data_IF_271551421879
#
_entry.id   IF_271551421879
#
_cell.length_a   1.000
_cell.length_b   1.000
_cell.length_c   1.000
_cell.angle_alpha   90.00
_cell.angle_beta   90.00
_cell.angle_gamma   90.00
#
_symmetry.space_group_name_H-M   'P 1'
#
loop_
_entity.id
_entity.type
_entity.pdbx_description
1 polymer ?
#
# COMPACT_ATOMS: atom_id res chain seq x y z
N UNK A 1 13.01 33.73 -42.03
CA UNK A 1 13.51 35.26 -41.28
C UNK A 1 13.52 35.22 -40.31
N UNK A 2 15.07 34.60 -39.61
CA UNK A 2 15.80 35.55 -38.94
C UNK A 2 15.41 36.68 -37.79
N UNK A 3 15.73 36.26 -36.85
CA UNK A 3 17.34 36.43 -36.12
C UNK A 3 16.81 36.51 -34.41
N UNK A 4 17.89 35.38 -33.79
CA UNK A 4 19.03 34.90 -33.23
C UNK A 4 18.93 36.56 -32.57
N UNK A 5 19.11 36.37 -31.13
CA UNK A 5 20.28 37.19 -30.41
C UNK A 5 20.50 35.93 -29.04
N UNK A 6 22.22 35.92 -29.18
CA UNK A 6 22.94 34.99 -28.52
C UNK A 6 24.08 36.13 -28.05
N UNK A 7 24.41 35.97 -26.96
CA UNK A 7 25.81 36.60 -26.37
C UNK A 7 25.87 35.98 -24.57
N UNK A 8 26.37 35.03 -23.90
CA UNK A 8 28.02 34.63 -24.17
C UNK A 8 28.31 35.21 -22.68
N UNK A 9 29.24 34.89 -21.77
CA UNK A 9 30.56 35.10 -20.97
C UNK A 9 30.15 35.14 -19.47
N UNK A 10 30.55 33.88 -18.56
CA UNK A 10 30.41 34.37 -17.64
C UNK A 10 31.03 33.21 -16.33
N UNK A 11 32.59 32.97 -17.05
CA UNK A 11 33.75 32.01 -16.43
C UNK A 11 33.71 32.19 -15.00
N UNK A 12 33.07 31.71 -13.92
CA UNK A 12 34.29 31.73 -12.44
C UNK A 12 34.67 30.41 -12.00
N UNK A 13 36.06 30.27 -12.32
CA UNK A 13 36.67 29.15 -11.83
C UNK A 13 37.50 29.62 -9.91
N UNK A 14 36.82 29.28 -9.27
CA UNK A 14 37.44 28.80 -7.95
C UNK A 14 37.86 28.16 -6.97
N UNK A 15 38.95 27.87 -7.31
CA UNK A 15 39.91 27.21 -6.16
C UNK A 15 39.68 25.97 -5.49
N UNK A 16 39.94 24.50 -5.82
CA UNK A 16 40.35 24.06 -4.22
C UNK A 16 41.01 24.00 -3.78
N UNK A 17 40.82 23.58 -1.90
CA UNK A 17 41.42 23.77 -0.97
C UNK A 17 41.85 22.72 -0.49
N UNK A 18 42.78 22.20 -0.42
CA UNK A 18 43.95 20.79 0.10
C UNK A 18 43.83 21.26 1.44
N UNK A 19 43.24 20.38 2.49
CA UNK A 19 43.06 20.01 3.84
C UNK A 19 43.62 18.91 4.10
N UNK A 20 45.10 18.76 4.55
CA UNK A 20 46.17 17.27 5.05
C UNK A 20 45.87 17.80 6.47
N UNK A 21 45.47 16.25 7.63
CA UNK A 21 45.49 15.93 8.34
C UNK A 21 45.73 16.55 9.57
N UNK A 22 45.17 16.43 10.58
CA UNK A 22 45.52 16.01 12.30
C UNK A 22 44.55 14.78 12.70
N UNK A 23 46.01 14.31 13.07
CA UNK A 23 45.37 12.72 13.30
C UNK A 23 45.07 13.01 15.13
N UNK A 24 44.13 12.58 15.54
CA UNK A 24 43.93 12.61 16.69
C UNK A 24 43.12 11.22 17.37
N UNK A 25 44.65 10.82 18.23
CA UNK A 25 43.87 9.23 18.95
C UNK A 25 42.78 9.22 19.74
N UNK A 26 41.86 8.80 20.03
CA UNK A 26 40.77 8.78 20.72
C UNK A 26 39.65 7.38 20.71
N UNK A 27 40.05 6.72 20.70
CA UNK A 27 39.31 5.34 21.62
C UNK A 27 38.56 4.89 20.38
N UNK A 28 38.17 3.05 20.29
CA UNK A 28 37.44 2.03 19.21
C UNK A 28 36.36 1.94 20.12
N UNK A 29 34.86 2.36 19.87
CA UNK A 29 33.76 1.83 20.47
C UNK A 29 33.28 1.57 18.99
N UNK A 30 33.91 0.36 17.98
CA UNK A 30 33.23 0.00 17.06
C UNK A 30 32.75 -1.40 17.90
N UNK A 31 31.81 -1.61 17.94
CA UNK A 31 30.95 -2.76 18.48
C UNK A 31 29.72 -3.03 17.47
N UNK A 32 29.46 -1.55 17.09
CA UNK A 32 27.34 -1.41 16.09
C UNK A 32 28.03 -1.91 14.58
N UNK A 33 28.83 -1.42 13.60
CA UNK A 33 28.89 -1.45 12.30
C UNK A 33 29.14 -2.82 11.56
N UNK A 34 29.81 -3.44 12.37
CA UNK A 34 29.57 -4.82 11.61
C UNK A 34 28.55 -5.64 12.04
N UNK A 35 27.25 -5.30 12.83
CA UNK A 35 26.18 -6.33 12.82
C UNK A 35 25.40 -5.62 11.73
N UNK A 36 24.90 -4.30 11.71
CA UNK A 36 24.28 -3.51 10.52
C UNK A 36 24.41 -3.93 9.46
N UNK A 37 26.18 -3.64 9.26
CA UNK A 37 26.68 -4.07 7.76
C UNK A 37 26.61 -5.58 7.56
N UNK A 38 26.36 -6.80 8.35
CA UNK A 38 26.24 -8.21 8.41
C UNK A 38 24.73 -8.18 7.62
N UNK A 39 23.85 -7.59 8.86
CA UNK A 39 22.43 -7.59 8.64
C UNK A 39 21.84 -6.46 7.60
N UNK A 40 22.52 -5.66 6.78
CA UNK A 40 22.47 -5.04 5.52
C UNK A 40 22.59 -6.16 4.47
N UNK A 41 23.90 -6.46 4.72
CA UNK A 41 24.21 -7.37 3.32
C UNK A 41 23.33 -8.82 3.47
N UNK A 42 22.85 -9.58 4.46
CA UNK A 42 22.08 -10.69 4.34
C UNK A 42 20.68 -10.21 3.72
N UNK A 43 20.22 -8.99 3.99
CA UNK A 43 18.80 -8.57 3.45
C UNK A 43 18.98 -7.83 2.15
N UNK A 44 19.61 -7.66 1.50
CA UNK A 44 20.30 -6.97 -0.39
C UNK A 44 20.30 -8.57 -0.48
N UNK A 45 20.96 -9.58 -0.24
CA UNK A 45 21.23 -10.89 -0.61
C UNK A 45 19.58 -11.64 -0.70
N UNK A 46 18.62 -11.49 0.65
CA UNK A 46 16.97 -12.06 0.57
C UNK A 46 16.81 -11.30 -0.66
N UNK A 47 16.76 -10.04 -0.82
CA UNK A 47 15.73 -9.30 -1.96
C UNK A 47 16.14 -9.59 -3.11
N UNK A 48 17.30 -9.73 -3.48
CA UNK A 48 17.99 -10.45 -4.60
C UNK A 48 17.45 -11.96 -4.93
N UNK A 49 17.25 -12.73 -3.98
CA UNK A 49 17.14 -14.43 -4.24
C UNK A 49 15.72 -14.46 -4.32
N UNK A 50 14.73 -13.03 -3.98
CA UNK A 50 13.24 -12.84 -3.92
C UNK A 50 12.79 -12.45 -5.63
N UNK A 51 13.80 -11.66 -5.70
CA UNK A 51 13.67 -10.99 -7.50
C UNK A 51 13.87 -12.36 -8.17
N UNK A 52 14.59 -12.34 -8.16
CA UNK A 52 15.18 -14.33 -9.06
C UNK A 52 14.00 -15.33 -8.68
N UNK A 53 13.27 -15.19 -8.08
CA UNK A 53 12.18 -16.10 -7.81
C UNK A 53 10.94 -15.16 -8.78
N UNK A 54 10.88 -14.06 -8.69
CA UNK A 54 9.43 -13.52 -9.58
C UNK A 54 9.70 -13.74 -11.08
N UNK A 55 10.83 -13.95 -11.81
CA UNK A 55 10.97 -14.30 -12.88
C UNK A 55 10.30 -15.48 -13.41
N UNK A 56 10.25 -16.52 -12.66
CA UNK A 56 9.51 -17.70 -12.60
C UNK A 56 7.74 -17.34 -13.06
N UNK A 57 7.67 -16.57 -12.11
CA UNK A 57 6.13 -15.83 -12.55
C UNK A 57 5.44 -15.27 -13.92
N UNK A 58 6.58 -14.77 -14.25
CA UNK A 58 6.30 -14.38 -15.95
C UNK A 58 5.91 -15.64 -16.76
N UNK A 59 5.43 -15.66 -17.77
CA UNK A 59 4.82 -17.01 -19.02
C UNK A 59 6.07 -17.03 -19.56
N UNK A 60 6.04 -18.45 -20.24
CA UNK A 60 7.18 -18.39 -21.45
C UNK A 60 6.45 -18.28 -23.21
N UNK A 61 7.48 -18.09 -23.80
CA UNK A 61 7.08 -17.59 -25.16
C UNK A 61 6.09 -18.67 -25.65
N UNK A 62 5.60 -19.80 -25.06
CA UNK A 62 4.93 -20.72 -26.04
C UNK A 62 3.81 -21.50 -24.40
N UNK A 63 3.68 -20.20 -23.43
CA UNK A 63 2.60 -20.82 -22.25
C UNK A 63 1.35 -20.49 -23.02
N UNK A 64 1.20 -19.66 -23.60
CA UNK A 64 -0.05 -18.94 -23.60
C UNK A 64 0.14 -18.38 -25.05
N UNK A 65 -1.11 -19.13 -26.03
CA UNK A 65 -1.10 -18.82 -27.86
C UNK A 65 -0.89 -17.04 -27.94
N UNK A 66 -0.11 -16.74 -28.93
CA UNK A 66 0.13 -16.10 -29.59
C UNK A 66 1.40 -14.95 -28.56
N UNK A 67 1.08 -14.74 -26.69
CA UNK A 67 2.09 -14.60 -26.82
C UNK A 67 3.74 -14.95 -26.91
N UNK A 68 4.31 -13.70 -26.68
CA UNK A 68 5.84 -13.68 -26.63
C UNK A 68 6.54 -12.53 -25.99
N UNK A 69 7.74 -12.98 -24.84
CA UNK A 69 8.66 -11.81 -24.67
C UNK A 69 9.04 -11.25 -25.76
N UNK A 70 8.84 -9.53 -26.09
CA UNK A 70 9.44 -8.89 -26.56
C UNK A 70 11.20 -8.47 -26.31
N UNK A 71 11.08 -7.92 -25.24
CA UNK A 71 12.63 -8.16 -24.57
C UNK A 71 13.10 -8.59 -23.38
N UNK A 72 14.35 -8.51 -22.72
CA UNK A 72 14.62 -9.26 -21.75
C UNK A 72 13.83 -8.79 -20.78
N UNK A 73 13.83 -9.61 -20.19
CA UNK A 73 12.90 -9.31 -18.04
C UNK A 73 13.93 -8.46 -17.65
N UNK A 74 13.45 -6.93 -16.79
CA UNK A 74 14.23 -6.12 -15.73
C UNK A 74 13.95 -6.21 -14.33
N UNK A 75 15.05 -6.35 -13.72
CA UNK A 75 14.31 -6.26 -11.90
C UNK A 75 14.66 -5.07 -11.52
N UNK A 76 13.47 -4.87 -10.78
CA UNK A 76 14.14 -3.51 -9.15
C UNK A 76 14.14 -4.23 -8.09
N UNK A 77 14.68 -3.68 -7.19
CA UNK A 77 14.64 -3.50 -5.93
C UNK A 77 14.65 -1.79 -5.11
N UNK A 78 14.27 -2.21 -4.24
CA UNK A 78 13.86 -0.62 -3.23
C UNK A 78 14.68 0.15 -3.22
N UNK A 79 16.15 0.16 -3.46
CA UNK A 79 17.39 0.93 -4.02
C UNK A 79 17.22 2.17 -5.54
N UNK A 80 16.39 1.15 -6.46
CA UNK A 80 16.52 1.67 -7.56
C UNK A 80 15.16 1.67 -8.36
N UNK A 81 13.99 1.24 -7.77
CA UNK A 81 12.61 1.42 -7.84
C UNK A 81 12.32 2.70 -8.99
N UNK A 82 12.49 3.94 -8.12
CA UNK A 82 12.67 4.83 -8.92
C UNK A 82 13.36 4.89 -10.48
N UNK A 83 14.24 4.44 -10.79
CA UNK A 83 14.98 4.66 -11.72
C UNK A 83 13.91 3.57 -13.26
N UNK A 84 12.50 3.02 -12.48
CA UNK A 84 11.26 2.29 -13.19
C UNK A 84 10.31 3.33 -13.10
N UNK A 85 10.04 3.53 -11.94
CA UNK A 85 8.79 4.33 -11.32
C UNK A 85 9.04 5.83 -10.84
N UNK A 86 9.40 6.73 -11.68
CA UNK A 86 9.75 7.81 -11.09
C UNK A 86 9.04 9.00 -11.02
N UNK A 87 8.64 9.56 -9.49
CA UNK A 87 7.81 10.48 -9.06
C UNK A 87 6.70 8.71 -7.97
N UNK A 88 6.70 7.47 -8.64
CA UNK A 88 5.58 6.61 -8.17
C UNK A 88 6.14 5.61 -6.90
N UNK A 89 7.41 5.74 -7.07
CA UNK A 89 8.39 4.63 -6.44
C UNK A 89 7.50 4.91 -4.11
N UNK A 90 7.30 6.03 -3.85
CA UNK A 90 6.83 6.42 -3.16
C UNK A 90 5.68 5.34 -2.44
N UNK A 91 4.53 5.43 -3.11
CA UNK A 91 3.86 4.98 -2.98
C UNK A 91 3.50 2.95 -3.19
N UNK A 92 4.66 2.24 -3.43
CA UNK A 92 4.90 1.31 -3.41
C UNK A 92 5.99 1.29 -2.11
N UNK A 93 6.77 1.55 -1.45
CA UNK A 93 7.88 1.80 -0.56
C UNK A 93 6.65 1.80 0.75
N UNK A 94 5.69 2.70 0.93
CA UNK A 94 4.80 2.63 1.73
C UNK A 94 4.18 1.45 2.25
N UNK A 95 4.18 0.04 1.22
CA UNK A 95 3.56 -0.47 1.56
C UNK A 95 4.80 -1.38 1.83
N UNK A 96 5.81 -1.50 2.12
CA UNK A 96 7.06 -2.49 2.13
C UNK A 96 7.46 -3.24 1.07
N UNK A 97 6.88 -2.95 -0.14
CA UNK A 97 7.56 -2.82 -1.37
C UNK A 97 9.12 -3.87 -1.36
N UNK A 98 9.02 -5.20 -1.79
CA UNK A 98 10.59 -6.05 -2.11
C UNK A 98 11.31 -6.17 -3.29
N UNK A 99 10.45 -6.35 -4.02
CA UNK A 99 11.17 -6.67 -5.66
C UNK A 99 9.68 -6.42 -6.84
N UNK A 100 10.27 -5.77 -7.79
CA UNK A 100 9.34 -6.12 -8.75
C UNK A 100 10.47 -6.18 -10.50
N UNK A 101 9.67 -7.49 -10.60
CA UNK A 101 9.99 -8.16 -12.00
C UNK A 101 8.84 -7.35 -13.28
N UNK A 102 9.60 -6.76 -14.23
CA UNK A 102 8.61 -6.52 -15.58
C UNK A 102 9.41 -7.12 -16.30
N UNK A 103 8.64 -7.04 -18.12
CA UNK A 103 8.77 -7.90 -19.00
C UNK A 103 7.86 -7.18 -20.25
N UNK A 104 8.16 -7.03 -21.19
CA UNK A 104 7.42 -6.62 -22.02
C UNK A 104 7.33 -7.68 -23.48
N UNK A 105 5.68 -8.02 -23.71
CA UNK A 105 4.92 -9.30 -24.47
C UNK A 105 4.04 -8.69 -25.40
N UNK A 106 4.44 -9.16 -26.34
CA UNK A 106 3.91 -8.94 -28.05
C UNK A 106 3.04 -10.34 -28.02
N UNK A 107 1.70 -9.76 -28.75
CA UNK A 107 0.77 -10.92 -29.11
C UNK A 107 0.57 -10.50 -30.99
N UNK A 108 1.83 -11.55 -31.96
CA UNK A 108 1.12 -11.07 -32.73
C UNK A 108 -0.28 -11.45 -33.55
N UNK A 109 -0.96 -12.46 -33.32
CA UNK A 109 -2.54 -12.69 -33.58
C UNK A 109 -3.79 -11.43 -33.42
N UNK A 110 -3.32 -11.21 -31.82
CA UNK A 110 -3.92 -10.00 -31.43
C UNK A 110 -3.58 -8.76 -32.10
N UNK A 111 -2.54 -8.57 -32.72
CA UNK A 111 -1.93 -7.37 -33.04
C UNK A 111 -1.67 -6.78 -31.69
N UNK A 112 -1.49 -6.74 -30.52
CA UNK A 112 -1.07 -6.16 -29.26
C UNK A 112 0.23 -5.82 -28.52
N UNK A 113 0.43 -5.43 -27.84
CA UNK A 113 1.54 -5.32 -26.96
C UNK A 113 1.02 -5.14 -25.37
N UNK A 114 1.64 -5.57 -24.41
CA UNK A 114 1.83 -5.36 -23.12
C UNK A 114 2.94 -5.28 -22.54
N UNK A 115 3.40 -4.47 -21.73
CA UNK A 115 4.13 -4.92 -19.76
C UNK A 115 3.42 -5.45 -19.06
N UNK A 116 3.98 -6.22 -18.54
CA UNK A 116 3.70 -7.31 -17.07
C UNK A 116 4.97 -6.63 -16.15
N UNK A 117 4.08 -6.62 -15.09
CA UNK A 117 4.76 -5.96 -13.78
C UNK A 117 4.20 -6.63 -12.24
N UNK A 118 5.63 -7.73 -12.31
CA UNK A 118 4.77 -8.67 -10.83
C UNK A 118 5.55 -8.17 -9.85
N UNK A 119 4.56 -7.43 -8.99
CA UNK A 119 5.06 -6.74 -7.43
C UNK A 119 5.75 -7.38 -6.52
N UNK A 120 5.95 -8.08 -5.65
CA UNK A 120 6.26 -8.21 -4.50
C UNK A 120 5.98 -7.64 -3.18
N UNK A 121 5.20 -7.56 -2.86
CA UNK A 121 5.35 -6.69 -1.34
C UNK A 121 5.60 -7.94 -0.27
N UNK A 122 5.72 -6.89 1.12
CA UNK A 122 6.20 -7.96 2.44
C UNK A 122 5.60 -8.62 3.04
N UNK A 123 4.11 -8.38 2.63
CA UNK A 123 2.98 -9.45 3.54
C UNK A 123 1.93 -9.60 2.47
N UNK A 124 0.50 -10.60 2.37
CA UNK A 124 -0.76 -10.12 1.60
C UNK A 124 -0.96 -8.86 2.10
N UNK A 125 -1.22 -8.45 3.07
CA UNK A 125 -2.00 -6.83 3.57
C UNK A 125 -1.47 -6.24 2.90
N UNK A 126 -0.03 -6.17 2.94
CA UNK A 126 0.59 -5.21 1.99
C UNK A 126 0.49 -5.36 0.29
N UNK A 127 0.33 -6.41 -0.38
CA UNK A 127 -0.29 -6.50 -1.71
C UNK A 127 -1.74 -5.86 -1.69
N UNK A 128 -2.93 -6.80 -0.75
CA UNK A 128 -3.96 -6.14 -1.03
C UNK A 128 -3.72 -4.08 -0.72
N UNK A 129 -3.14 -3.93 0.18
CA UNK A 129 -2.72 -2.35 0.40
C UNK A 129 -2.51 -1.25 -0.58
N UNK A 130 -1.27 -2.05 -1.60
CA UNK A 130 -1.15 -1.30 -2.88
C UNK A 130 -1.92 -1.54 -4.33
N UNK A 131 -2.47 -2.15 -4.45
CA UNK A 131 -3.98 -2.52 -5.21
C UNK A 131 -4.97 -1.32 -5.13
N UNK A 132 -5.75 -1.79 -3.62
CA UNK A 132 -6.68 -0.70 -2.77
C UNK A 132 -6.46 0.98 -2.98
N UNK A 133 -5.10 1.07 -3.14
CA UNK A 133 -4.93 2.57 -3.34
C UNK A 133 -4.72 3.07 -4.77
N UNK A 134 -4.56 2.08 -5.60
CA UNK A 134 -4.46 2.20 -6.97
C UNK A 134 -5.59 2.07 -7.68
N UNK A 135 -6.26 1.13 -6.67
CA UNK A 135 -8.04 0.79 -7.68
C UNK A 135 -8.71 1.95 -7.96
N UNK A 136 -9.24 2.52 -8.71
CA UNK A 136 -10.61 3.40 -9.08
C UNK A 136 -12.11 2.79 -8.26
N UNK A 137 -12.11 3.98 -8.17
CA UNK A 137 -13.99 3.56 -7.05
C UNK A 137 -14.62 3.00 -7.78
N UNK A 138 -14.77 3.34 -9.14
CA UNK A 138 -15.83 3.07 -10.34
C UNK A 138 -15.34 1.53 -11.44
N UNK A 139 -14.23 0.64 -10.67
CA UNK A 139 -13.16 -0.20 -11.61
C UNK A 139 -14.10 -1.26 -11.53
N UNK A 140 -14.12 -1.71 -13.02
CA UNK A 140 -14.49 -3.12 -13.60
C UNK A 140 -13.82 -3.86 -13.05
N UNK A 141 -14.71 -4.57 -11.75
CA UNK A 141 -13.89 -6.02 -10.88
C UNK A 141 -14.10 -7.33 -11.65
N UNK A 142 -13.18 -7.97 -11.80
CA UNK A 142 -13.17 -9.60 -12.34
C UNK A 142 -12.30 -10.49 -11.39
N UNK A 143 -12.59 -11.54 -11.31
CA UNK A 143 -12.06 -12.57 -10.49
C UNK A 143 -10.98 -12.90 -11.14
N UNK A 144 -9.81 -12.47 -10.85
CA UNK A 144 -8.67 -12.94 -11.05
C UNK A 144 -8.00 -12.82 -9.60
N UNK A 145 -6.94 -13.48 -8.97
CA UNK A 145 -6.10 -13.50 -7.81
C UNK A 145 -7.15 -13.59 -7.15
N UNK A 146 -6.87 -13.02 -5.81
CA UNK A 146 -7.77 -12.64 -4.68
C UNK A 146 -8.75 -11.31 -5.34
N UNK A 147 -8.38 -10.44 -5.79
CA UNK A 147 -9.32 -9.83 -6.88
C UNK A 147 -8.37 -8.90 -7.75
N UNK A 148 -8.93 -8.90 -8.98
CA UNK A 148 -8.65 -7.41 -10.15
C UNK A 148 -9.61 -7.09 -10.21
N UNK A 149 -9.46 -5.78 -11.31
CA UNK A 149 -9.88 -4.63 -12.08
C UNK A 149 -9.15 -4.51 -13.47
N UNK A 150 -10.17 -3.92 -14.39
CA UNK A 150 -9.91 -3.84 -15.60
C UNK A 150 -10.04 -2.23 -15.77
N UNK A 151 -8.95 -1.37 -16.82
CA UNK A 151 -9.40 -0.23 -16.96
C UNK A 151 -9.43 -0.10 -18.71
N UNK A 152 -8.94 0.87 -19.46
CA UNK A 152 -9.36 0.98 -20.68
C UNK A 152 -8.17 -0.10 -21.63
N UNK A 153 -7.14 -0.53 -20.98
CA UNK A 153 -5.75 -0.91 -21.60
C UNK A 153 -4.97 -1.76 -20.41
N UNK A 154 -5.61 -1.54 -19.25
CA UNK A 154 -4.67 -2.07 -18.26
C UNK A 154 -5.84 -3.09 -17.61
N UNK A 155 -5.16 -4.53 -16.94
CA UNK A 155 -5.69 -5.29 -16.10
C UNK A 155 -4.91 -5.26 -14.83
N UNK A 156 -5.11 -4.46 -14.04
CA UNK A 156 -4.24 -5.27 -12.42
C UNK A 156 -4.96 -6.45 -11.29
N UNK A 157 -4.48 -6.76 -10.88
CA UNK A 157 -4.82 -7.55 -9.75
C UNK A 157 -3.84 -7.83 -8.91
N UNK A 158 -4.63 -8.45 -7.36
CA UNK A 158 -3.55 -9.08 -6.88
C UNK A 158 -3.72 -10.67 -5.83
N UNK A 159 -2.96 -10.96 -5.44
CA UNK A 159 -2.84 -12.68 -5.06
C UNK A 159 -1.58 -12.66 -4.13
N UNK A 160 -2.08 -12.72 -2.72
CA UNK A 160 -1.58 -12.71 -1.66
C UNK A 160 -0.45 -11.73 -1.46
N UNK A 161 0.69 -12.15 -1.29
CA UNK A 161 1.60 -10.74 -1.17
C UNK A 161 2.18 -10.03 -2.54
N UNK A 162 1.19 -10.67 -3.99
CA UNK A 162 1.64 -9.84 -5.25
C UNK A 162 0.69 -9.09 -5.74
N UNK A 163 0.74 -7.74 -6.23
CA UNK A 163 0.60 -7.08 -7.05
C UNK A 163 0.60 -7.43 -8.31
N UNK A 164 -0.01 -7.78 -9.28
CA UNK A 164 0.46 -7.76 -10.72
C UNK A 164 -0.36 -6.33 -11.83
N UNK A 165 0.49 -5.93 -12.66
CA UNK A 165 -0.18 -4.84 -13.49
C UNK A 165 0.28 -5.24 -14.84
N UNK A 166 -0.99 -5.44 -16.08
CA UNK A 166 -0.59 -5.75 -17.33
C UNK A 166 -1.32 -4.84 -18.06
N UNK A 167 -0.05 -3.64 -18.54
CA UNK A 167 -0.24 -2.60 -18.93
C UNK A 167 -0.62 -2.42 -20.92
N UNK A 168 -1.54 -2.96 -21.68
CA UNK A 168 -1.53 -2.43 -22.76
C UNK A 168 -1.52 -1.20 -23.65
N UNK A 169 -0.81 -1.61 -24.75
CA UNK A 169 -0.79 -0.37 -25.74
C UNK A 169 -1.95 0.49 -26.26
N UNK A 170 -2.79 -0.97 -26.66
CA UNK A 170 -3.47 -0.70 -27.64
C UNK A 170 -5.08 -1.34 -26.02
N UNK A 171 -5.89 0.55 -26.60
CA UNK A 171 -7.15 -0.19 -25.99
C UNK A 171 -8.35 -1.61 -26.75
N UNK A 172 -9.09 -1.65 -25.36
CA UNK A 172 -9.86 -2.94 -26.00
C UNK A 172 -9.57 -4.47 -26.06
N UNK A 173 -8.31 -4.62 -25.27
CA UNK A 173 -7.67 -5.78 -25.55
C UNK A 173 -7.66 -6.80 -24.56
N UNK A 174 -8.69 -6.15 -23.02
CA UNK A 174 -8.98 -7.16 -22.34
C UNK A 174 -9.27 -8.38 -21.87
N UNK A 175 -9.23 -9.09 -23.17
CA UNK A 175 -9.70 -10.63 -22.98
C UNK A 175 -8.27 -11.32 -23.28
N UNK A 176 -7.50 -10.71 -24.33
CA UNK A 176 -6.18 -11.25 -23.87
C UNK A 176 -5.51 -10.64 -22.99
N UNK A 177 -5.78 -9.28 -22.30
CA UNK A 177 -4.88 -9.16 -21.05
C UNK A 177 -5.33 -10.17 -19.70
N UNK A 178 -6.66 -10.50 -19.72
CA UNK A 178 -7.07 -11.55 -18.98
C UNK A 178 -6.53 -13.10 -19.18
N UNK A 179 -6.26 -13.34 -20.16
CA UNK A 179 -5.24 -14.75 -20.75
C UNK A 179 -3.74 -14.91 -20.06
N UNK A 180 -3.16 -13.41 -20.10
CA UNK A 180 -2.14 -13.22 -19.48
C UNK A 180 -2.54 -13.37 -17.90
N UNK A 181 -3.23 -12.62 -17.56
CA UNK A 181 -3.33 -12.35 -16.05
C UNK A 181 -3.54 -13.79 -15.16
N UNK A 182 -4.45 -14.74 -16.08
CA UNK A 182 -4.96 -15.95 -15.43
C UNK A 182 -3.55 -16.99 -15.41
N UNK A 183 -2.76 -16.67 -16.41
CA UNK A 183 -1.34 -17.76 -16.70
C UNK A 183 -0.59 -17.32 -15.90
N UNK A 184 -0.56 -15.80 -15.10
CA UNK A 184 0.66 -15.50 -14.12
C UNK A 184 0.07 -15.83 -12.77
N UNK A 185 -1.62 -15.47 -12.52
CA UNK A 185 -2.20 -16.19 -10.99
C UNK A 185 -1.99 -17.34 -11.05
N UNK A 186 -2.10 -18.46 -11.82
CA UNK A 186 -1.77 -19.76 -11.69
C UNK A 186 -0.48 -19.96 -11.15
N UNK A 187 0.58 -19.83 -11.58
CA UNK A 187 2.26 -19.96 -11.22
C UNK A 187 2.67 -18.99 -9.49
N UNK A 188 1.66 -18.36 -9.70
CA UNK A 188 2.37 -17.40 -8.08
C UNK A 188 2.31 -18.43 -7.03
N UNK A 189 3.04 -18.45 -5.96
CA UNK A 189 3.12 -19.59 -4.74
C UNK A 189 2.15 -18.93 -3.65
N UNK A 190 1.34 -18.03 -4.13
CA UNK A 190 0.32 -17.61 -2.78
C UNK A 190 -1.38 -18.12 -3.12
N UNK A 191 -1.88 -18.38 -2.32
CA UNK A 191 -3.47 -18.52 -2.84
C UNK A 191 -4.00 -17.06 -2.52
N UNK A 192 -5.25 -17.37 -3.27
CA UNK A 192 -6.42 -16.16 -3.50
C UNK A 192 -7.40 -16.04 -2.38
N UNK A 193 -6.61 -15.96 -1.03
CA UNK A 193 -7.50 -15.70 0.17
C UNK A 193 -7.55 -14.09 0.16
N UNK A 194 -8.96 -13.67 0.83
CA UNK A 194 -8.92 -12.26 1.23
C UNK A 194 -8.66 -12.35 2.26
N UNK A 195 -7.90 -11.26 3.15
CA UNK A 195 -7.05 -11.24 4.55
C UNK A 195 -8.58 -10.96 5.35
N UNK A 196 -8.15 -11.76 6.31
CA UNK A 196 -9.70 -12.02 7.50
C UNK A 196 -10.11 -10.65 7.86
N UNK A 197 -9.06 -9.78 8.22
CA UNK A 197 -9.34 -8.33 8.48
C UNK A 197 -9.99 -7.66 7.97
N UNK A 198 -10.77 -7.86 6.24
CA UNK A 198 -11.32 -7.21 5.80
C UNK A 198 -13.02 -7.77 5.97
N UNK A 199 -12.88 -8.59 6.89
CA UNK A 199 -14.39 -8.95 6.82
C UNK A 199 -14.90 -8.54 8.32
N UNK A 200 -14.03 -7.68 8.85
CA UNK A 200 -14.52 -7.06 10.45
C UNK A 200 -15.67 -6.20 10.15
N UNK A 201 -15.32 -5.62 8.49
CA UNK A 201 -16.29 -4.37 8.16
C UNK A 201 -17.77 -5.04 7.94
N UNK A 202 -18.78 -4.19 8.95
CA UNK A 202 -20.22 -4.90 8.79
C UNK A 202 -20.78 -4.35 7.32
N UNK A 203 -21.34 -5.26 6.93
CA UNK A 203 -21.92 -5.42 5.12
C UNK A 203 -23.23 -4.60 4.98
N UNK A 204 -23.65 -4.03 6.02
CA UNK A 204 -25.15 -2.75 6.27
C UNK A 204 -24.63 -1.78 5.78
N UNK A 205 -24.80 -1.34 3.89
CA UNK A 205 -24.42 -0.02 3.97
C UNK A 205 -23.32 0.45 3.47
N UNK A 206 -21.94 -0.73 3.64
CA UNK A 206 -20.52 -0.70 2.73
C UNK A 206 -21.00 -0.65 1.66
N UNK A 207 -20.11 0.21 0.92
CA UNK A 207 -19.98 0.85 -0.56
C UNK A 207 -19.00 -0.22 -1.20
N UNK A 208 -19.45 -1.48 -1.70
CA UNK A 208 -18.84 -1.93 -2.23
C UNK A 208 -17.30 -1.88 -3.35
N UNK A 209 -16.42 -2.73 -2.86
CA UNK A 209 -14.94 -2.63 -2.73
C UNK A 209 -13.86 -1.35 -2.51
N UNK A 210 -14.59 -0.60 -1.54
CA UNK A 210 -14.27 0.56 -1.15
C UNK A 210 -13.06 0.30 0.48
N UNK A 211 -12.81 -0.64 0.67
CA UNK A 211 -12.59 -1.25 1.87
C UNK A 211 -11.04 -0.98 1.26
N UNK A 212 -10.28 -0.60 2.19
CA UNK A 212 -8.62 -0.09 1.52
C UNK A 212 -8.15 -0.38 3.38
N UNK A 213 -6.64 -0.65 3.05
CA UNK A 213 -5.58 -0.62 3.82
C UNK A 213 -4.40 0.35 3.66
N UNK A 214 -4.10 0.81 4.84
CA UNK A 214 -3.07 1.85 5.21
C UNK A 214 -2.00 1.25 5.86
N UNK A 215 -1.02 0.93 5.39
CA UNK A 215 0.51 0.35 6.80
C UNK A 215 0.74 1.32 7.03
N UNK A 216 1.12 2.86 6.56
CA UNK A 216 1.41 3.74 7.54
C UNK A 216 0.53 4.86 7.41
N UNK A 217 1.16 6.28 8.10
CA UNK A 217 0.61 7.20 7.91
C UNK A 217 -0.87 7.31 7.71
N UNK A 218 -1.54 6.49 8.72
CA UNK A 218 -3.07 7.00 9.00
C UNK A 218 -3.88 8.29 9.37
N UNK A 219 -4.41 8.65 8.75
CA UNK A 219 -4.90 9.64 8.45
C UNK A 219 -3.80 10.97 9.22
N UNK A 220 -2.76 10.68 8.26
CA UNK A 220 -1.62 11.74 8.32
C UNK A 220 -0.62 11.85 9.26
N UNK A 221 -0.48 10.64 10.31
CA UNK A 221 0.09 10.21 11.48
C UNK A 221 1.07 9.34 11.19
N UNK A 222 2.33 9.44 11.39
CA UNK A 222 3.51 8.77 10.95
C UNK A 222 3.53 7.41 11.70
N UNK A 223 2.83 7.99 13.18
CA UNK A 223 3.12 6.72 14.06
C UNK A 223 2.16 5.89 14.30
N UNK A 224 0.86 5.97 13.40
CA UNK A 224 -0.39 5.62 13.29
C UNK A 224 -0.33 5.04 11.51
N UNK A 225 -0.26 3.06 11.87
CA UNK A 225 0.30 2.22 11.40
C UNK A 225 -0.81 1.04 11.60
N UNK A 226 -0.98 0.00 10.35
CA UNK A 226 -1.82 -0.69 9.99
C UNK A 226 -3.40 -0.67 10.23
N UNK A 227 -3.74 0.50 9.62
CA UNK A 227 -5.12 1.10 9.64
C UNK A 227 -6.23 0.44 8.36
N UNK A 228 -7.34 -0.04 8.98
CA UNK A 228 -8.14 -0.13 7.58
C UNK A 228 -9.36 0.64 7.73
N UNK A 229 -9.43 0.88 6.57
CA UNK A 229 -10.77 2.05 5.96
C UNK A 229 -11.58 1.50 5.21
N UNK A 230 -13.54 1.69 5.37
CA UNK A 230 -14.23 1.56 4.10
C UNK A 230 -15.09 2.52 4.17
N UNK A 231 -15.77 2.71 3.23
CA UNK A 231 -16.55 3.67 2.68
C UNK A 231 -18.28 3.52 3.06
N UNK A 232 -19.13 3.95 3.84
CA UNK A 232 -20.63 3.37 3.67
C UNK A 232 -21.41 4.86 3.05
N UNK A 233 -22.53 3.93 3.05
CA UNK A 233 -23.65 5.11 2.82
C UNK A 233 -25.12 4.30 3.08
N UNK A 234 -25.87 5.61 4.20
CA UNK A 234 -26.79 5.00 4.76
C UNK A 234 -27.83 6.01 4.97
N UNK A 235 -29.19 6.20 4.28
CA UNK A 235 -29.77 6.99 4.23
C UNK A 235 -29.31 8.33 3.84
N UNK A 236 -29.19 8.17 2.73
CA UNK A 236 -28.11 9.16 1.77
C UNK A 236 -27.24 10.24 2.47
N UNK A 237 -26.93 9.37 3.89
CA UNK A 237 -25.68 10.04 4.34
C UNK A 237 -24.11 9.61 3.97
N UNK A 238 -22.91 9.63 3.84
CA UNK A 238 -22.12 9.41 3.29
C UNK A 238 -21.07 9.09 4.81
N UNK A 239 -20.47 7.86 5.12
CA UNK A 239 -19.61 7.94 6.69
C UNK A 239 -18.66 6.85 6.04
N UNK A 240 -17.92 6.71 6.84
CA UNK A 240 -16.09 5.61 6.83
C UNK A 240 -15.82 5.27 7.82
N UNK A 241 -16.08 4.00 8.22
CA UNK A 241 -15.72 3.33 9.41
C UNK A 241 -14.27 3.12 9.21
N UNK A 242 -13.14 2.88 10.27
CA UNK A 242 -12.13 2.83 10.73
C UNK A 242 -11.77 1.59 11.71
N UNK A 243 -10.68 0.91 11.28
CA UNK A 243 -9.88 0.45 12.80
C UNK A 243 -8.41 0.11 12.28
N UNK A 244 -7.80 0.53 13.26
CA UNK A 244 -6.29 0.37 13.45
C UNK A 244 -5.82 -0.43 14.32
N UNK A 245 -4.94 -1.52 13.99
CA UNK A 245 -4.51 -3.01 14.58
C UNK A 245 -3.45 -2.47 15.34
N UNK A 246 -2.84 -3.50 16.70
CA UNK A 246 -1.40 -2.95 16.99
C UNK A 246 -1.25 -4.55 17.72
N UNK A 247 -0.05 -4.32 17.90
CA UNK A 247 0.33 -6.12 18.53
C UNK A 247 0.07 -6.43 19.75
N UNK A 248 -0.10 -5.48 20.69
CA UNK A 248 -0.63 -5.56 22.21
C UNK A 248 -1.34 -4.43 22.25
N UNK A 249 -1.67 -4.28 23.85
CA UNK A 249 -2.77 -3.51 24.21
C UNK A 249 -1.84 -1.75 24.45
N UNK A 250 -0.83 -1.84 25.16
CA UNK A 250 0.23 -0.92 25.03
C UNK A 250 0.40 -0.06 24.35
N UNK A 251 0.94 -0.66 22.63
CA UNK A 251 0.62 -0.02 21.88
C UNK A 251 -0.39 0.52 21.35
N UNK A 252 -1.54 -0.13 21.24
CA UNK A 252 -3.10 0.43 21.42
C UNK A 252 -3.09 1.81 22.18
N UNK A 253 -2.94 1.65 23.19
CA UNK A 253 -3.17 2.53 24.56
C UNK A 253 -2.64 3.84 23.80
N UNK A 254 -1.05 3.90 23.86
CA UNK A 254 -0.24 5.16 23.04
C UNK A 254 -0.63 5.50 21.78
N UNK A 255 -1.24 4.56 20.78
CA UNK A 255 -1.71 5.10 19.75
C UNK A 255 -3.23 5.91 19.58
N UNK A 256 -4.30 5.52 20.68
CA UNK A 256 -5.10 6.06 20.77
C UNK A 256 -5.36 7.35 21.83
N UNK A 257 -4.08 7.46 22.54
CA UNK A 257 -3.81 9.09 23.22
C UNK A 257 -3.25 9.82 22.69
N UNK A 258 -2.34 9.36 20.75
CA UNK A 258 -1.78 10.25 20.04
C UNK A 258 -2.99 10.51 19.71
N UNK A 259 -3.73 9.86 19.01
CA UNK A 259 -5.04 10.50 17.91
C UNK A 259 -5.73 10.90 18.45
N UNK A 260 -6.27 10.92 20.51
CA UNK A 260 -6.95 11.72 21.21
C UNK A 260 -6.44 13.09 20.96
N UNK A 261 -5.14 13.53 22.09
CA UNK A 261 -4.46 14.48 22.16
C UNK A 261 -4.29 15.31 19.89
N UNK A 262 -5.04 14.27 19.38
CA UNK A 262 -4.69 15.03 17.97
C UNK A 262 -6.26 16.33 17.79
N UNK A 263 -6.89 15.24 18.35
CA UNK A 263 -8.47 15.79 18.22
C UNK A 263 -8.76 16.68 19.44
N UNK A 264 -8.23 16.93 20.74
CA UNK A 264 -7.82 18.22 21.61
C UNK A 264 -7.59 19.54 20.76
N UNK A 265 -6.43 18.73 19.97
CA UNK A 265 -5.57 19.93 19.44
C UNK A 265 -6.04 20.99 18.17
N UNK A 266 -6.90 20.21 17.69
CA UNK A 266 -7.40 20.60 16.05
C UNK A 266 -8.93 20.25 15.94
N UNK A 267 -9.65 19.53 16.45
CA UNK A 267 -10.87 19.44 16.64
C UNK A 267 -11.62 20.35 17.24
N UNK A 268 -12.74 20.42 17.31
CA UNK A 268 -14.51 20.89 18.42
C UNK A 268 -14.99 19.93 19.32
N UNK A 269 -15.44 20.27 20.12
CA UNK A 269 -16.67 19.30 20.69
C UNK A 269 -16.14 18.22 21.22
N UNK A 270 -14.72 18.13 21.66
CA UNK A 270 -13.95 16.79 22.10
C UNK A 270 -15.19 16.36 23.39
N UNK A 271 -15.42 15.33 23.58
CA UNK A 271 -15.39 14.64 24.79
C UNK A 271 -14.91 13.41 25.10
N UNK A 272 -14.12 13.53 26.03
CA UNK A 272 -13.39 12.18 26.40
C UNK A 272 -14.22 11.33 27.70
N UNK A 273 -14.10 10.32 27.03
CA UNK A 273 -14.30 8.94 27.95
C UNK A 273 -13.93 7.92 28.27
N UNK A 274 -12.22 8.31 28.20
CA UNK A 274 -10.97 7.48 28.34
C UNK A 274 -11.12 6.83 29.52
N UNK A 275 -12.21 7.15 30.61
CA UNK A 275 -11.77 6.23 32.29
C UNK A 275 -13.10 5.57 32.19
N UNK A 276 -13.72 5.36 31.13
CA UNK A 276 -14.51 4.36 31.07
C UNK A 276 -14.11 3.16 31.08
N UNK A 277 -15.06 1.94 31.08
CA UNK A 277 -14.21 0.19 30.90
C UNK A 277 -13.84 0.48 29.71
N UNK A 278 -14.50 0.93 28.48
CA UNK A 278 -13.76 0.55 27.40
C UNK A 278 -13.87 2.48 26.61
N UNK A 279 -12.69 2.83 26.64
CA UNK A 279 -12.22 3.91 26.76
C UNK A 279 -13.01 4.64 25.17
N UNK A 280 -13.65 5.47 25.20
CA UNK A 280 -14.04 5.99 23.68
C UNK A 280 -13.32 8.02 23.91
N UNK A 281 -14.06 8.66 22.92
CA UNK A 281 -13.67 9.72 22.50
C UNK A 281 -14.60 10.33 21.33
N UNK A 282 -15.38 11.70 20.70
CA UNK A 282 -15.71 11.85 20.20
C UNK A 282 -14.88 12.95 19.82
N UNK A 283 -15.50 14.03 19.09
CA UNK A 283 -14.90 15.16 18.57
C UNK A 283 -15.64 15.62 17.07
N UNK A 284 -15.72 16.78 17.13
CA UNK A 284 -16.37 17.76 15.04
C UNK A 284 -14.88 18.07 14.50
N UNK A 285 -14.36 17.00 13.94
CA UNK A 285 -13.18 17.19 12.87
C UNK A 285 -13.56 18.20 11.91
N UNK A 286 -12.75 18.70 11.35
CA UNK A 286 -13.21 20.02 9.90
C UNK A 286 -13.00 19.47 9.12
N UNK A 287 -12.93 18.41 8.32
CA UNK A 287 -11.93 17.60 7.67
C UNK A 287 -13.19 16.25 7.60
N UNK A 288 -13.37 15.37 8.46
CA UNK A 288 -14.07 14.43 8.51
C UNK A 288 -15.51 14.38 9.27
N UNK A 289 -16.01 15.71 9.57
CA UNK A 289 -16.96 15.91 10.57
C UNK A 289 -17.21 15.04 11.93
N UNK A 290 -18.36 14.49 12.05
CA UNK A 290 -17.82 13.72 13.54
C UNK A 290 -17.62 13.22 13.45
N UNK A 291 -16.35 12.70 14.80
CA UNK A 291 -14.81 11.61 14.53
C UNK A 291 -16.13 11.01 16.38
N UNK A 292 -15.77 9.63 16.17
CA UNK A 292 -15.90 8.86 17.75
C UNK A 292 -14.93 7.54 17.02
N UNK A 293 -14.03 7.41 17.76
CA UNK A 293 -12.99 6.91 18.76
C UNK A 293 -13.14 5.51 19.62
N UNK A 294 -12.77 4.45 19.23
CA UNK A 294 -13.51 3.51 20.76
C UNK A 294 -11.81 2.74 20.96
N UNK A 295 -11.08 2.82 22.06
CA UNK A 295 -10.18 1.59 22.26
C UNK A 295 -10.66 0.03 22.75
N UNK A 296 -10.40 -0.93 22.18
CA UNK A 296 -11.00 -2.09 22.41
C UNK A 296 -9.93 -3.26 22.06
N UNK A 297 -9.15 -4.36 23.19
CA UNK A 297 -7.94 -5.30 23.56
C UNK A 297 -7.07 -4.27 22.57
N UNK A 298 -6.85 -5.22 21.27
CA UNK A 298 -5.62 -4.84 20.36
C UNK A 298 -6.24 -3.66 18.90
N UNK A 299 -6.67 -3.40 19.05
CA UNK A 299 -7.41 -2.01 18.34
C UNK A 299 -8.20 -0.83 18.49
N UNK A 300 -7.92 -0.06 18.14
CA UNK A 300 -8.34 1.59 18.16
C UNK A 300 -10.25 1.10 16.31
N UNK A 301 -11.42 1.62 17.11
CA UNK A 301 -12.08 1.57 16.26
C UNK A 301 -12.66 2.54 16.10
N UNK A 302 -13.20 2.85 14.72
CA UNK A 302 -13.75 4.56 15.24
C UNK A 302 -14.56 4.50 13.54
N UNK A 303 -15.44 6.03 13.95
CA UNK A 303 -16.32 6.67 12.86
C UNK A 303 -16.10 7.36 12.20
N UNK A 304 -16.17 8.11 11.03
CA UNK A 304 -15.75 9.49 10.43
C UNK A 304 -17.03 10.11 9.78
N UNK A 305 -17.49 10.87 9.65
CA UNK A 305 -18.77 11.47 9.56
C UNK A 305 -20.68 11.24 9.91
N UNK A 306 -20.54 10.64 10.55
CA UNK A 306 -21.76 10.05 10.96
C UNK A 306 -22.32 10.36 12.36
N UNK A 307 -23.13 10.99 12.72
CA UNK A 307 -24.21 11.97 13.97
C UNK A 307 -25.13 11.42 14.52
N UNK A 308 -25.32 10.28 13.60
CA UNK A 308 -26.60 9.57 14.58
C UNK A 308 -25.83 8.17 15.85
N UNK A 309 -25.98 8.88 17.01
CA UNK A 309 -24.94 8.15 18.14
C UNK A 309 -25.36 6.35 17.75
N UNK A 310 -26.33 6.03 17.77
CA UNK A 310 -27.30 5.13 17.70
C UNK A 310 -26.45 4.17 16.65
N UNK A 311 -26.61 5.36 15.45
CA UNK A 311 -25.94 3.77 14.39
C UNK A 311 -24.14 3.68 14.74
N UNK A 312 -23.95 5.00 14.92
CA UNK A 312 -22.04 5.07 15.50
C UNK A 312 -22.21 3.38 16.49
N UNK A 313 -22.69 3.38 17.69
CA UNK A 313 -22.50 2.56 18.36
C UNK A 313 -23.09 1.17 17.91
N UNK A 314 -24.08 0.52 17.36
CA UNK A 314 -24.72 -0.34 16.68
C UNK A 314 -22.96 -0.67 15.87
N UNK A 315 -22.08 0.04 15.21
CA UNK A 315 -20.96 0.03 14.29
C UNK A 315 -20.10 -0.83 14.43
N UNK A 316 -19.58 0.22 15.94
CA UNK A 316 -18.62 -0.25 16.93
C UNK A 316 -18.82 -1.59 17.45
N UNK A 317 -20.09 -2.05 18.24
CA UNK A 317 -20.33 -2.93 18.76
C UNK A 317 -19.84 -4.48 17.66
N UNK A 318 -20.89 -3.84 16.50
CA UNK A 318 -20.39 -5.24 15.59
C UNK A 318 -18.68 -5.80 15.14
N UNK A 319 -18.48 -4.44 15.28
CA UNK A 319 -16.91 -4.39 14.78
C UNK A 319 -16.00 -4.94 15.68
N UNK A 320 -16.35 -4.87 17.19
CA UNK A 320 -15.91 -5.43 18.41
C UNK A 320 -16.00 -6.81 18.37
N UNK A 321 -17.38 -7.80 18.37
CA UNK A 321 -17.90 -8.45 18.39
C UNK A 321 -17.00 -9.53 16.67
N UNK A 322 -16.94 -9.15 15.98
CA UNK A 322 -16.03 -9.96 15.13
C UNK A 322 -14.65 -9.85 15.55
N UNK A 323 -13.95 -8.66 15.70
CA UNK A 323 -12.66 -8.94 16.33
C UNK A 323 -12.35 -9.85 17.44
N UNK A 324 -13.57 -9.66 18.43
CA UNK A 324 -13.41 -10.64 19.12
C UNK A 324 -13.43 -12.25 18.52
N UNK A 325 -14.49 -12.63 17.62
CA UNK A 325 -14.35 -13.62 16.82
C UNK A 325 -13.21 -13.91 16.35
N UNK A 326 -12.60 -13.54 15.77
CA UNK A 326 -11.12 -13.47 14.83
C UNK A 326 -9.97 -13.92 16.36
N UNK A 327 -10.20 -13.44 17.07
CA UNK A 327 -8.83 -13.44 18.34
C UNK A 327 -8.17 -12.48 18.29
N UNK A 328 -8.17 -11.24 17.67
CA UNK A 328 -8.03 -9.73 17.65
C UNK A 328 -7.68 -8.91 18.98
N UNK A 329 -8.14 -9.47 20.01
CA UNK A 329 -8.26 -9.11 21.41
C UNK A 329 -7.08 -9.19 22.34
#
# INVERSE_FOLDING_TARGET
>A
MYSRFAGLFGLFIWLAMVFLSVVSCGNPRSGGSSLEEKSRTQQVKSLAEKAGSLSSFLPADTEIPGWKKSAAERTFLPENLWEYIDGGAEGYLAYDFQAVVTADYANEEADCQAVVDIYRMANPLCGFGIYSAERPQNAHIIEIGSQGYLTGNALHFWQGPYYVKITAFQEGVGQELQKLASAISAKLDAGAEIPPELGLFPSEGLVANSERYLARDVFGHNELKNGFTADYRRDGKQFKLFFILHDNPDSTSRSYELYKNFMINYAKGVEDHSAEEIPWFSADDPYYGKVVAMQYGKAILGVLGLENPELVNNYLQEIKEKLTALGLT
#
